data_IF_008944248011
#
_entry.id   IF_008944248011
#
_cell.length_a   1.000
_cell.length_b   1.000
_cell.length_c   1.000
_cell.angle_alpha   90.00
_cell.angle_beta   90.00
_cell.angle_gamma   90.00
#
_symmetry.space_group_name_H-M   'P 1'
#
loop_
_entity.id
_entity.type
_entity.pdbx_description
1 polymer ?
#
# COMPACT_ATOMS: atom_id res chain seq x y z
N UNK A 1 10.55 11.90 84.43
CA UNK A 1 11.04 9.90 84.36
C UNK A 1 9.93 9.80 83.40
N UNK A 2 8.44 9.51 84.05
CA UNK A 2 7.49 8.41 83.52
C UNK A 2 7.04 9.25 82.52
N UNK A 3 6.44 10.34 82.19
CA UNK A 3 6.06 10.73 81.31
C UNK A 3 7.01 10.87 79.93
N UNK A 4 7.84 10.94 80.03
CA UNK A 4 9.06 10.85 78.82
C UNK A 4 9.38 9.29 78.40
N UNK A 5 8.92 8.56 79.11
CA UNK A 5 8.48 7.18 78.98
C UNK A 5 7.56 6.65 78.11
N UNK A 6 6.69 6.94 78.18
CA UNK A 6 5.34 6.97 77.86
C UNK A 6 4.88 7.78 76.53
N UNK A 7 5.91 9.03 76.45
CA UNK A 7 5.40 9.55 74.81
C UNK A 7 7.00 8.54 74.15
N UNK A 8 7.86 8.16 74.44
CA UNK A 8 8.46 7.44 73.79
C UNK A 8 7.70 6.28 73.09
N UNK A 9 7.04 5.32 74.05
CA UNK A 9 6.10 4.28 73.93
C UNK A 9 4.84 4.37 72.70
N UNK A 10 4.19 5.73 73.51
CA UNK A 10 3.74 6.21 72.23
C UNK A 10 4.13 5.84 70.52
N UNK A 11 5.45 6.98 70.85
CA UNK A 11 6.05 6.89 69.13
C UNK A 11 6.37 6.16 68.60
N UNK A 12 6.68 5.06 69.56
CA UNK A 12 6.93 3.62 68.98
C UNK A 12 6.18 2.96 68.29
N UNK A 13 4.85 2.79 68.82
CA UNK A 13 4.16 2.24 68.91
C UNK A 13 3.12 2.89 67.58
N UNK A 14 2.88 4.34 67.41
CA UNK A 14 3.10 4.61 65.98
C UNK A 14 3.50 4.66 64.88
N UNK A 15 4.50 4.86 65.47
CA UNK A 15 5.72 4.22 64.01
C UNK A 15 5.38 3.18 63.48
N UNK A 16 5.18 2.17 64.25
CA UNK A 16 5.14 0.88 63.93
C UNK A 16 3.58 0.43 62.97
N UNK A 17 2.44 1.20 63.62
CA UNK A 17 1.30 0.98 62.39
C UNK A 17 1.64 1.64 61.61
N UNK A 18 2.21 3.04 61.60
CA UNK A 18 2.56 3.58 60.17
C UNK A 18 3.62 3.04 58.83
N UNK A 19 4.68 2.33 59.50
CA UNK A 19 5.26 1.19 59.06
C UNK A 19 4.36 -0.37 58.02
N UNK A 20 3.64 -0.48 58.82
CA UNK A 20 2.55 -1.90 58.32
C UNK A 20 1.82 -1.24 57.03
N UNK A 21 1.26 -0.41 57.54
CA UNK A 21 0.13 0.58 56.80
C UNK A 21 1.29 1.13 55.43
N UNK A 22 2.53 1.40 55.73
CA UNK A 22 3.46 1.79 54.35
C UNK A 22 3.52 0.31 53.68
N UNK A 23 3.63 -0.48 54.01
CA UNK A 23 4.29 -1.64 53.55
C UNK A 23 2.84 -2.44 52.52
N UNK A 24 1.94 -2.70 53.31
CA UNK A 24 0.55 -2.72 52.37
C UNK A 24 0.58 -2.30 51.38
N UNK A 25 0.26 -0.61 51.56
CA UNK A 25 0.17 0.19 50.41
C UNK A 25 1.21 -0.15 49.24
N UNK A 26 2.42 -0.30 49.60
CA UNK A 26 3.25 -0.95 48.33
C UNK A 26 3.02 -2.48 48.03
N UNK A 27 2.72 -3.09 49.20
CA UNK A 27 2.60 -4.14 48.37
C UNK A 27 0.77 -4.35 47.02
N UNK A 28 0.31 -3.13 47.68
CA UNK A 28 -0.96 -3.22 46.35
C UNK A 28 -0.54 -2.19 45.25
N UNK A 29 0.16 -1.39 45.91
CA UNK A 29 1.07 -0.48 44.32
C UNK A 29 2.01 -1.77 43.62
N UNK A 30 2.56 -2.80 44.02
CA UNK A 30 3.51 -3.67 43.26
C UNK A 30 2.21 -4.42 42.54
N UNK A 31 0.88 -4.80 43.26
CA UNK A 31 -0.32 -5.63 42.34
C UNK A 31 -0.62 -4.79 41.22
N UNK A 32 -1.05 -3.74 41.39
CA UNK A 32 -1.50 -2.55 40.18
C UNK A 32 -0.64 -2.14 39.50
N UNK A 33 0.81 -2.29 39.21
CA UNK A 33 2.14 -2.26 38.41
C UNK A 33 2.05 -3.29 37.73
N UNK A 34 1.81 -4.50 38.62
CA UNK A 34 1.63 -5.72 37.59
C UNK A 34 0.54 -6.28 36.72
N UNK A 35 -0.55 -5.89 37.31
CA UNK A 35 -1.37 -6.06 36.13
C UNK A 35 -1.69 -4.92 34.92
N UNK A 36 -1.36 -3.51 35.16
CA UNK A 36 -1.27 -2.54 34.16
C UNK A 36 0.27 -3.03 33.35
N UNK A 37 1.25 -3.71 33.84
CA UNK A 37 2.00 -4.32 32.75
C UNK A 37 1.30 -5.67 31.77
N UNK A 38 0.24 -6.20 32.70
CA UNK A 38 0.15 -7.12 32.05
C UNK A 38 -1.28 -6.97 30.95
N UNK A 39 -2.01 -5.86 31.63
CA UNK A 39 -3.34 -5.28 30.23
C UNK A 39 -2.03 -4.59 29.20
N UNK A 40 -0.69 -4.14 29.41
CA UNK A 40 -0.17 -3.20 28.53
C UNK A 40 0.42 -4.61 27.40
N UNK A 41 0.35 -5.50 28.10
CA UNK A 41 0.98 -6.26 27.27
C UNK A 41 0.39 -7.42 26.41
N UNK A 42 -1.31 -7.57 26.64
CA UNK A 42 -2.20 -8.01 25.91
C UNK A 42 -2.97 -7.18 24.86
N UNK A 43 -2.69 -5.98 25.43
CA UNK A 43 -2.94 -4.39 24.21
C UNK A 43 -2.27 -4.28 23.27
N UNK A 44 -0.86 -4.27 23.57
CA UNK A 44 0.22 -4.64 22.70
C UNK A 44 0.20 -5.81 20.82
N UNK A 45 0.20 -6.60 22.30
CA UNK A 45 -0.27 -8.04 21.66
C UNK A 45 -1.59 -8.09 20.63
N UNK A 46 -2.68 -7.54 20.82
CA UNK A 46 -3.62 -7.25 20.51
C UNK A 46 -3.23 -6.01 18.85
N UNK A 47 -2.57 -5.47 19.11
CA UNK A 47 -2.53 -4.26 18.36
C UNK A 47 -0.94 -4.67 17.17
N UNK A 48 -0.60 -5.29 17.84
CA UNK A 48 0.73 -6.28 16.11
C UNK A 48 -0.47 -7.16 15.56
N UNK A 49 -1.18 -7.85 16.58
CA UNK A 49 -2.21 -9.06 15.15
C UNK A 49 -2.99 -7.79 14.81
N UNK A 50 -3.62 -6.96 14.87
CA UNK A 50 -4.17 -6.09 14.02
C UNK A 50 -3.33 -5.42 12.80
N UNK A 51 -2.32 -5.33 12.97
CA UNK A 51 -1.44 -4.77 12.16
C UNK A 51 -1.03 -5.55 11.09
N UNK A 52 -0.57 -6.69 11.52
CA UNK A 52 -0.50 -7.97 10.60
C UNK A 52 -1.62 -8.50 9.88
N UNK A 53 -2.48 -8.28 10.07
CA UNK A 53 -4.06 -8.72 9.41
C UNK A 53 -4.17 -7.27 8.49
N UNK A 54 -4.06 -6.24 8.83
CA UNK A 54 -4.03 -5.08 8.10
C UNK A 54 -2.93 -5.04 6.69
N UNK A 55 -1.69 -5.08 7.29
CA UNK A 55 -0.64 -5.90 6.19
C UNK A 55 -0.65 -6.87 5.22
N UNK A 56 -1.39 -7.42 5.55
CA UNK A 56 -2.00 -8.65 5.33
C UNK A 56 -3.14 -8.34 4.13
N UNK A 57 -3.81 -7.87 4.37
CA UNK A 57 -4.92 -7.27 3.60
C UNK A 57 -4.55 -6.20 2.41
N UNK A 58 -3.51 -5.11 2.89
CA UNK A 58 -2.91 -3.92 1.86
C UNK A 58 -2.31 -4.82 0.40
N UNK A 59 -1.44 -6.04 1.20
CA UNK A 59 -0.50 -6.89 0.26
C UNK A 59 -1.88 -7.72 -0.68
N UNK A 60 -2.45 -8.15 -0.18
CA UNK A 60 -3.72 -8.82 -1.10
C UNK A 60 -4.18 -7.75 -2.42
N UNK A 61 -4.60 -6.56 -1.75
CA UNK A 61 -4.65 -5.65 -2.73
C UNK A 61 -3.78 -5.19 -3.99
N UNK A 62 -2.52 -4.84 -3.48
CA UNK A 62 -1.71 -4.93 -4.16
C UNK A 62 -1.43 -6.04 -5.29
N UNK A 63 -1.30 -7.41 -4.85
CA UNK A 63 -1.38 -8.77 -5.79
C UNK A 63 -2.56 -8.16 -6.46
N UNK A 64 -3.65 -8.20 -6.12
CA UNK A 64 -5.02 -8.41 -7.31
C UNK A 64 -4.27 -7.58 -8.44
N UNK A 65 -4.27 -5.52 -7.77
CA UNK A 65 -3.77 -4.70 -8.76
C UNK A 65 -2.84 -5.13 -9.94
N UNK A 66 -1.40 -5.91 -9.43
CA UNK A 66 -0.63 -6.34 -10.26
C UNK A 66 -1.27 -7.12 -10.90
N UNK A 67 -2.16 -8.49 -10.73
CA UNK A 67 -2.41 -9.13 -11.62
C UNK A 67 -3.33 -8.80 -12.42
N UNK A 68 -4.13 -7.80 -12.37
CA UNK A 68 -4.76 -7.34 -13.15
C UNK A 68 -4.08 -6.35 -14.58
N UNK A 69 -3.31 -5.49 -13.82
CA UNK A 69 -1.98 -5.11 -14.59
C UNK A 69 -1.41 -5.54 -15.94
N UNK A 70 -0.65 -6.99 -15.33
CA UNK A 70 -0.47 -7.98 -15.95
C UNK A 70 -1.43 -8.75 -17.04
N UNK A 71 -2.30 -8.64 -17.05
CA UNK A 71 -3.31 -9.06 -17.82
C UNK A 71 -3.53 -8.13 -19.02
N UNK A 72 -3.82 -6.86 -18.43
CA UNK A 72 -3.82 -5.82 -19.09
C UNK A 72 -2.96 -5.77 -20.27
N UNK A 73 -1.47 -5.74 -19.90
CA UNK A 73 -0.30 -6.13 -20.38
C UNK A 73 -0.19 -6.50 -21.53
N UNK A 74 -0.28 -8.11 -20.78
CA UNK A 74 -0.66 -9.33 -21.88
C UNK A 74 -1.30 -9.00 -23.40
N UNK A 75 -2.77 -8.45 -22.96
CA UNK A 75 -3.45 -8.22 -24.38
C UNK A 75 -3.01 -6.86 -25.22
N UNK A 76 -2.35 -6.13 -24.56
CA UNK A 76 -1.97 -4.78 -24.96
C UNK A 76 -0.93 -5.34 -25.79
N UNK A 77 0.55 -6.09 -25.11
CA UNK A 77 1.54 -6.53 -25.62
C UNK A 77 1.34 -7.42 -27.18
N UNK A 78 0.35 -8.52 -27.31
CA UNK A 78 -0.08 -9.01 -28.44
C UNK A 78 -0.43 -8.09 -29.22
N UNK A 79 -1.33 -7.13 -29.10
CA UNK A 79 -1.72 -5.86 -30.36
C UNK A 79 -0.48 -5.56 -30.85
N UNK A 80 0.27 -5.26 -29.83
CA UNK A 80 1.89 -4.73 -30.19
C UNK A 80 2.69 -5.34 -31.03
N UNK A 81 2.85 -6.43 -30.78
CA UNK A 81 3.33 -7.57 -31.42
C UNK A 81 2.45 -7.62 -33.25
N UNK A 82 1.43 -8.04 -33.11
CA UNK A 82 0.71 -8.23 -34.41
C UNK A 82 0.66 -6.78 -35.27
N UNK A 83 0.66 -5.49 -35.28
CA UNK A 83 0.97 -4.73 -35.49
C UNK A 83 2.07 -4.34 -35.59
N UNK A 84 3.15 -4.75 -35.13
CA UNK A 84 4.58 -4.91 -35.44
C UNK A 84 5.04 -5.72 -36.61
N UNK A 85 4.19 -6.83 -36.25
CA UNK A 85 4.71 -8.00 -37.72
C UNK A 85 4.06 -7.78 -38.67
N UNK A 86 2.84 -6.80 -38.83
CA UNK A 86 2.05 -6.65 -39.91
C UNK A 86 3.26 -5.44 -40.91
N UNK A 87 3.38 -4.73 -40.04
CA UNK A 87 4.64 -3.95 -40.50
C UNK A 87 5.75 -4.33 -41.07
N UNK A 88 6.50 -5.37 -39.98
CA UNK A 88 7.37 -6.25 -40.59
C UNK A 88 7.10 -6.83 -42.08
N UNK A 89 6.09 -7.68 -42.35
CA UNK A 89 5.85 -8.21 -43.37
C UNK A 89 5.67 -7.43 -44.65
N UNK A 90 5.06 -5.46 -44.36
CA UNK A 90 5.00 -5.04 -45.55
C UNK A 90 6.61 -4.42 -45.84
N UNK A 91 7.80 -4.13 -44.89
CA UNK A 91 8.69 -3.75 -45.34
C UNK A 91 9.41 -5.03 -45.98
N UNK A 92 9.50 -5.97 -45.89
CA UNK A 92 9.95 -7.55 -46.43
C UNK A 92 9.64 -7.74 -47.57
N UNK A 93 8.05 -7.30 -47.76
CA UNK A 93 7.27 -7.25 -48.72
C UNK A 93 7.80 -6.11 -50.26
N UNK A 94 8.46 -4.97 -49.65
CA UNK A 94 9.07 -3.74 -50.05
C UNK A 94 10.32 -4.47 -50.93
N UNK A 95 10.77 -5.83 -50.42
CA UNK A 95 11.91 -5.97 -51.07
C UNK A 95 11.75 -6.25 -52.16
N UNK A 96 12.20 -5.84 -53.63
CA UNK A 96 11.90 -5.89 -54.83
C UNK A 96 12.40 -7.35 -55.39
N UNK A 97 12.80 -8.19 -54.82
CA UNK A 97 13.12 -9.26 -55.68
C UNK A 97 12.11 -10.52 -55.41
N UNK A 98 11.28 -10.46 -54.18
CA UNK A 98 9.95 -11.16 -54.44
C UNK A 98 8.88 -10.79 -55.65
N UNK A 99 8.71 -9.44 -55.78
CA UNK A 99 7.88 -9.16 -56.87
C UNK A 99 8.26 -8.82 -58.34
N UNK A 100 9.93 -8.70 -58.33
CA UNK A 100 10.78 -9.48 -59.86
C UNK A 100 10.62 -10.63 -59.93
N UNK A 101 10.51 -11.70 -59.38
CA UNK A 101 10.28 -13.11 -59.26
C UNK A 101 9.30 -13.60 -59.95
N UNK A 102 7.77 -12.85 -59.33
CA UNK A 102 6.53 -12.72 -59.63
C UNK A 102 6.41 -12.48 -61.23
N UNK A 103 7.00 -11.45 -61.20
CA UNK A 103 6.78 -10.83 -62.96
C UNK A 103 7.23 -11.59 -63.89
N UNK A 104 7.89 -12.96 -63.45
CA UNK A 104 8.40 -13.82 -64.89
C UNK A 104 7.18 -14.79 -65.46
N UNK A 105 5.99 -14.83 -64.50
CA UNK A 105 4.58 -15.71 -64.38
C UNK A 105 3.79 -15.12 -65.50
N UNK A 106 3.41 -15.69 -66.47
CA UNK A 106 2.54 -15.52 -67.54
C UNK A 106 1.25 -14.64 -66.73
N UNK A 107 0.31 -15.40 -66.14
CA UNK A 107 -0.48 -14.31 -65.43
C UNK A 107 -0.49 -12.71 -64.35
N UNK A 108 0.39 -12.64 -64.38
CA UNK A 108 1.22 -11.47 -63.63
C UNK A 108 0.84 -10.42 -64.18
N UNK A 109 0.24 -9.21 -63.82
CA UNK A 109 -0.74 -7.81 -63.48
C UNK A 109 0.22 -6.92 -63.06
N UNK A 110 1.16 -6.20 -63.21
CA UNK A 110 1.79 -4.86 -62.74
C UNK A 110 0.00 -4.21 -62.06
N UNK A 111 -0.68 -3.88 -62.48
CA UNK A 111 -1.66 -2.88 -61.74
C UNK A 111 -2.40 -3.55 -61.05
N UNK A 112 -2.72 -5.23 -60.97
CA UNK A 112 -3.02 -6.06 -59.60
C UNK A 112 -2.14 -6.41 -58.78
N UNK A 113 -1.07 -6.83 -59.29
CA UNK A 113 0.17 -6.39 -58.07
C UNK A 113 0.38 -4.51 -57.24
N UNK A 114 -0.32 -3.56 -57.81
CA UNK A 114 0.67 -2.41 -57.36
C UNK A 114 -1.45 -1.78 -56.45
N UNK A 115 -2.22 -2.85 -56.92
CA UNK A 115 -3.53 -2.27 -56.16
C UNK A 115 -3.17 -3.31 -55.00
N UNK A 116 -3.00 -4.26 -55.18
CA UNK A 116 -2.90 -5.29 -53.87
C UNK A 116 -1.89 -4.62 -52.99
N UNK A 117 -0.39 -4.10 -53.21
CA UNK A 117 0.65 -3.49 -52.69
C UNK A 117 -0.23 -1.89 -51.74
N UNK A 118 -1.16 -1.26 -52.97
CA UNK A 118 -1.61 -0.34 -52.04
C UNK A 118 -2.73 -0.55 -51.24
N UNK A 119 -3.25 -1.46 -51.23
CA UNK A 119 -3.89 -2.49 -49.91
C UNK A 119 -3.11 -2.70 -48.55
N UNK A 120 -2.08 -3.04 -49.28
CA UNK A 120 -1.08 -3.12 -47.64
C UNK A 120 -0.71 -2.10 -47.23
N UNK A 121 -0.62 -0.62 -48.07
CA UNK A 121 0.20 0.01 -47.55
C UNK A 121 -1.19 0.77 -46.75
N UNK A 122 -2.21 0.68 -46.83
CA UNK A 122 -3.83 1.53 -45.84
C UNK A 122 -3.13 0.67 -44.23
N UNK A 123 -3.09 -0.67 -45.03
CA UNK A 123 -3.16 -1.52 -43.53
C UNK A 123 -2.12 -1.28 -42.95
N UNK A 124 -0.68 -1.16 -43.81
CA UNK A 124 0.64 -0.80 -42.74
C UNK A 124 0.55 0.89 -42.46
N UNK A 125 -0.36 1.24 -43.04
CA UNK A 125 -0.34 3.02 -42.28
C UNK A 125 -1.13 2.76 -41.06
N UNK A 126 -2.17 2.21 -41.14
CA UNK A 126 -3.23 2.20 -40.06
C UNK A 126 -2.36 0.86 -38.77
N UNK A 127 -1.53 0.30 -38.96
CA UNK A 127 -1.04 -0.79 -38.08
C UNK A 127 0.36 0.15 -37.04
N UNK A 128 0.69 0.87 -38.30
CA UNK A 128 1.98 1.69 -37.34
C UNK A 128 1.10 3.19 -36.58
N UNK A 129 0.07 3.45 -36.90
CA UNK A 129 -0.99 4.64 -36.43
C UNK A 129 -1.16 3.89 -34.56
N UNK A 130 -1.42 2.63 -34.82
CA UNK A 130 -1.84 2.03 -33.30
C UNK A 130 -0.60 1.41 -32.71
N UNK A 131 0.77 1.40 -32.72
CA UNK A 131 1.74 1.46 -32.18
C UNK A 131 1.79 2.31 -31.11
N UNK A 132 2.22 3.64 -31.20
CA UNK A 132 2.19 4.92 -30.25
C UNK A 132 0.82 4.75 -29.49
N UNK A 133 -0.24 4.60 -29.79
CA UNK A 133 -1.31 4.38 -28.61
C UNK A 133 -1.27 3.47 -27.69
N UNK A 134 -0.04 2.09 -28.30
CA UNK A 134 -0.63 1.14 -27.42
C UNK A 134 0.61 1.21 -26.51
N UNK A 135 1.95 1.55 -26.94
CA UNK A 135 2.88 2.09 -26.05
C UNK A 135 2.25 3.01 -24.96
N UNK A 136 1.97 4.00 -24.67
CA UNK A 136 1.54 4.92 -24.12
C UNK A 136 0.76 4.18 -22.82
N UNK A 137 -0.40 3.29 -23.86
CA UNK A 137 -1.56 2.41 -22.66
C UNK A 137 -0.01 1.70 -21.51
N UNK A 138 0.76 0.39 -22.77
CA UNK A 138 1.72 0.15 -21.92
C UNK A 138 2.48 0.72 -20.46
N UNK A 139 2.59 2.04 -21.09
CA UNK A 139 3.87 3.24 -19.96
C UNK A 139 3.13 3.28 -18.98
N UNK A 140 1.21 3.66 -18.79
CA UNK A 140 0.67 3.86 -17.88
C UNK A 140 0.15 2.29 -16.99
N UNK A 141 0.37 1.52 -17.52
CA UNK A 141 0.77 0.11 -16.58
C UNK A 141 2.09 0.18 -15.24
N UNK A 142 2.71 0.88 -15.96
CA UNK A 142 3.92 1.26 -15.17
C UNK A 142 4.04 2.06 -14.17
N UNK A 143 2.81 3.16 -13.84
CA UNK A 143 3.00 4.15 -12.47
C UNK A 143 2.42 3.51 -11.65
N UNK A 144 2.92 4.30 -10.80
CA UNK A 144 2.88 3.85 -9.35
C UNK A 144 1.84 3.56 -8.82
N UNK A 145 1.56 2.65 -8.02
CA UNK A 145 0.11 2.17 -7.60
C UNK A 145 -0.26 3.22 -6.44
N UNK A 146 -0.84 4.16 -6.00
CA UNK A 146 -1.00 4.83 -5.21
C UNK A 146 -2.03 3.71 -4.07
N UNK A 147 -1.28 4.06 -3.22
CA UNK A 147 -1.62 2.94 -1.40
C UNK A 147 -2.16 4.07 -0.23
N UNK A 148 -3.15 4.11 -0.43
CA UNK A 148 -3.86 4.79 0.71
C UNK A 148 -3.12 4.79 2.00
N UNK A 149 -3.02 6.04 2.63
CA UNK A 149 -2.40 5.95 4.00
C UNK A 149 -3.18 5.48 4.84
N UNK A 150 -4.24 3.68 4.96
CA UNK A 150 -4.60 3.55 6.22
C UNK A 150 -4.08 3.63 7.17
N UNK A 151 -3.26 4.33 8.17
CA UNK A 151 -2.90 4.09 9.48
C UNK A 151 -2.88 5.32 10.11
N UNK A 152 -3.41 6.51 10.18
CA UNK A 152 -2.93 7.43 11.24
C UNK A 152 -4.18 7.69 12.41
N UNK A 153 -5.36 6.96 12.25
CA UNK A 153 -6.40 7.17 13.26
C UNK A 153 -6.95 6.14 14.28
N UNK A 154 -5.71 5.83 15.36
CA UNK A 154 -6.36 5.25 16.68
C UNK A 154 -5.48 5.60 17.41
N UNK A 155 -4.84 6.58 17.97
CA UNK A 155 -4.29 6.77 19.26
C UNK A 155 -4.43 8.38 19.56
N UNK A 156 -5.46 9.31 20.37
CA UNK A 156 -5.40 10.51 21.37
C UNK A 156 -6.43 10.33 21.64
N UNK A 157 -7.35 10.22 22.49
CA UNK A 157 -8.65 10.24 23.24
C UNK A 157 -7.89 9.91 24.72
N UNK A 158 -7.09 11.21 24.96
CA UNK A 158 -6.93 11.33 26.62
C UNK A 158 -7.68 12.53 26.84
N UNK A 159 -9.15 12.31 27.69
CA UNK A 159 -9.50 13.76 28.21
C UNK A 159 -8.66 14.39 29.10
N UNK A 160 -8.04 15.55 29.14
CA UNK A 160 -7.58 16.67 29.96
C UNK A 160 -8.44 17.43 30.26
N UNK A 161 -9.57 16.81 31.81
CA UNK A 161 -10.44 17.79 32.52
C UNK A 161 -9.55 18.58 33.62
N UNK A 162 -8.44 19.80 32.42
CA UNK A 162 -8.28 20.54 33.37
C UNK A 162 -9.41 21.72 33.40
N UNK A 163 -10.46 21.76 34.50
CA UNK A 163 -11.44 22.86 35.37
C UNK A 163 -10.80 23.88 35.75
N UNK A 164 -10.25 24.66 35.19
CA UNK A 164 -10.07 26.53 35.28
C UNK A 164 -11.06 26.83 35.75
N UNK A 165 -11.50 27.04 36.72
CA UNK A 165 -12.63 28.33 37.32
C UNK A 165 -11.85 29.41 37.29
N UNK A 166 -11.77 30.92 36.38
CA UNK A 166 -11.32 31.88 36.60
C UNK A 166 -12.53 32.93 37.99
N UNK A 167 -12.18 33.32 38.50
CA UNK A 167 -12.77 34.60 39.26
C UNK A 167 -13.24 35.39 38.71
N UNK A 168 -14.47 35.51 39.33
CA UNK A 168 -14.82 37.07 37.99
C UNK A 168 -16.12 37.53 38.31
N UNK A 169 -16.40 38.58 39.97
CA UNK A 169 -17.28 39.67 39.98
C UNK A 169 -18.92 39.41 40.76
N UNK A 170 -19.20 39.66 41.47
CA UNK A 170 -20.31 40.46 41.83
C UNK A 170 -20.17 41.34 43.37
N UNK A 171 -20.29 42.65 43.39
CA UNK A 171 -20.69 43.77 44.22
C UNK A 171 -19.98 44.22 45.51
#
# INVERSE_FOLDING_TARGET
>A
MRVFNAALDRSFRESRISHFKAEEAERELFRFRKEVEEQSWRQAKLHSRALVRAERRGKRVIVAEMKRRAALFATEFESFKDAQEFVGYFRECRGSVATLYKSQNENFSFPAEVAEMSGLMNGCAHAESLVPPIEGRVRQLWDFIEVSEDTAEAGTGVGDEGAGVADGEVD
#
